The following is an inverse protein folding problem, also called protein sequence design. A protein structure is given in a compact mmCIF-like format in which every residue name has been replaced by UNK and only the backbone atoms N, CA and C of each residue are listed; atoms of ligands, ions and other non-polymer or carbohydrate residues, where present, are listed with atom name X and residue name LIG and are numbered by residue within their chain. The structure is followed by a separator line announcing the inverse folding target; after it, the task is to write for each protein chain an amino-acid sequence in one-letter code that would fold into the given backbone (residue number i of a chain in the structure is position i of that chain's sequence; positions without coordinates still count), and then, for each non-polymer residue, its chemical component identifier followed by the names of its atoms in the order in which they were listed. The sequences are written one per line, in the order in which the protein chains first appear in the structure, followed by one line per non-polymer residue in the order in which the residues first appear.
data_IF_748152696334
#
_entry.id   IF_748152696334
#
_cell.length_a   1.000
_cell.length_b   1.000
_cell.length_c   1.000
_cell.angle_alpha   90.00
_cell.angle_beta   90.00
_cell.angle_gamma   90.00
#
_symmetry.space_group_name_H-M   'P 1'
#
loop_
_entity.id
_entity.type
_entity.pdbx_description
1 polymer ?
#
# COMPACT_ATOMS: atom_id res chain seq x y z
N UNK A 1 18.56 7.80 52.20
CA UNK A 1 17.51 6.69 51.82
C UNK A 1 17.26 6.57 50.73
N UNK A 2 17.80 5.36 50.17
CA UNK A 2 17.36 4.73 48.67
C UNK A 2 15.61 4.20 48.91
N UNK A 3 15.41 3.72 47.87
CA UNK A 3 13.75 3.34 47.41
C UNK A 3 14.01 1.80 48.76
N UNK A 4 14.51 1.16 48.99
CA UNK A 4 14.53 0.33 49.48
C UNK A 4 14.67 -0.39 50.54
N UNK A 5 15.81 1.04 51.41
CA UNK A 5 15.55 1.63 52.84
C UNK A 5 14.42 2.35 53.25
N UNK A 6 13.93 3.20 52.61
CA UNK A 6 12.22 3.64 53.17
C UNK A 6 11.07 2.53 52.94
N UNK A 7 10.92 1.65 52.01
CA UNK A 7 9.84 0.62 52.14
C UNK A 7 9.77 -0.47 52.96
N UNK A 8 11.42 -0.66 53.54
CA UNK A 8 11.95 -1.34 54.83
C UNK A 8 11.42 -0.61 56.26
N UNK A 9 12.12 0.56 56.43
CA UNK A 9 11.24 1.19 57.60
C UNK A 9 10.11 1.24 57.54
N UNK A 10 9.31 1.59 56.56
CA UNK A 10 7.42 2.13 56.65
C UNK A 10 7.17 0.42 57.15
N UNK A 11 7.41 -0.89 56.86
CA UNK A 11 7.45 -2.15 57.09
C UNK A 11 7.59 -2.21 58.55
N UNK A 12 8.43 -2.22 58.92
CA UNK A 12 9.15 -2.36 60.27
C UNK A 12 7.99 -1.24 61.29
N UNK A 13 8.34 0.01 60.95
CA UNK A 13 7.71 1.26 61.76
C UNK A 13 5.74 0.73 61.55
N UNK A 14 5.55 0.19 60.80
CA UNK A 14 3.62 -0.85 60.85
C UNK A 14 3.82 -1.46 61.90
N UNK A 15 4.61 -2.80 61.79
CA UNK A 15 4.53 -3.80 62.62
C UNK A 15 4.68 -3.39 63.77
N UNK A 16 6.03 -2.85 63.93
CA UNK A 16 6.21 -2.28 65.51
C UNK A 16 4.92 -1.45 66.57
N UNK A 17 4.80 -0.68 65.43
CA UNK A 17 2.95 -0.04 65.86
C UNK A 17 2.11 -0.75 65.92
N UNK A 18 1.41 -2.08 65.65
CA UNK A 18 0.25 -2.73 65.68
C UNK A 18 1.14 -3.93 67.19
N UNK A 19 2.38 -4.04 66.30
CA UNK A 19 2.64 -5.99 67.59
C UNK A 19 3.18 -5.44 68.77
N UNK A 20 3.81 -4.11 69.10
CA UNK A 20 4.82 -4.02 70.05
C UNK A 20 4.23 -2.75 71.10
N UNK A 21 3.80 -1.46 70.23
CA UNK A 21 3.27 -0.67 71.10
C UNK A 21 1.99 -0.43 71.12
N UNK A 22 1.07 -1.35 70.88
CA UNK A 22 -0.48 -1.73 70.85
C UNK A 22 -1.29 -0.65 69.66
N UNK A 23 -0.85 0.34 69.31
CA UNK A 23 -1.30 1.08 68.49
C UNK A 23 -1.07 2.69 68.66
N UNK A 24 0.01 2.84 69.82
CA UNK A 24 0.24 4.09 70.31
C UNK A 24 1.51 4.46 69.70
N UNK A 25 1.29 5.81 69.33
CA UNK A 25 1.58 6.53 68.07
C UNK A 25 3.22 6.90 68.94
N UNK A 26 3.28 7.37 70.42
CA UNK A 26 4.05 7.72 71.44
C UNK A 26 5.22 6.55 71.39
N UNK A 27 4.86 5.64 71.58
CA UNK A 27 5.63 4.40 72.01
C UNK A 27 6.04 4.39 70.89
N UNK A 28 5.70 3.85 69.78
CA UNK A 28 6.09 3.64 68.57
C UNK A 28 7.36 4.85 67.94
N UNK A 29 7.14 6.07 68.41
CA UNK A 29 8.40 7.35 67.92
C UNK A 29 9.25 6.74 68.88
N UNK A 30 9.39 6.57 70.34
CA UNK A 30 10.33 6.46 70.93
C UNK A 30 11.11 5.20 70.32
N UNK A 31 10.39 4.22 70.07
CA UNK A 31 11.38 3.17 69.68
C UNK A 31 12.65 3.90 68.62
N UNK A 32 11.99 4.14 67.32
CA UNK A 32 12.85 4.36 66.41
C UNK A 32 13.25 6.25 66.40
N UNK A 33 12.93 6.80 67.47
CA UNK A 33 14.19 7.89 67.60
C UNK A 33 15.28 7.61 68.05
N UNK A 34 15.69 6.44 68.58
CA UNK A 34 17.01 5.95 69.01
C UNK A 34 17.83 5.35 67.38
N UNK A 35 17.02 4.81 66.56
CA UNK A 35 17.41 5.13 64.97
C UNK A 35 17.51 6.18 64.66
N UNK A 36 17.33 7.49 64.83
CA UNK A 36 17.56 8.52 64.19
C UNK A 36 16.22 9.04 63.18
N UNK A 37 15.46 8.55 63.35
CA UNK A 37 14.09 8.60 62.89
C UNK A 37 13.28 10.24 63.45
N UNK A 38 12.71 10.86 62.86
CA UNK A 38 12.06 12.35 63.86
C UNK A 38 10.54 11.66 63.68
N UNK A 39 10.02 12.29 64.36
CA UNK A 39 8.64 12.26 64.78
C UNK A 39 7.79 12.60 63.92
N UNK A 40 8.13 13.58 62.88
CA UNK A 40 7.06 13.60 61.83
C UNK A 40 7.00 12.20 60.65
N UNK A 41 7.95 11.73 60.62
CA UNK A 41 8.41 10.35 59.73
C UNK A 41 7.50 9.43 59.69
N UNK A 42 7.42 9.31 61.35
CA UNK A 42 6.78 8.13 62.37
C UNK A 42 5.79 8.17 61.92
N UNK A 43 4.75 9.44 62.58
CA UNK A 43 3.24 10.10 62.10
C UNK A 43 2.74 9.74 60.75
N UNK A 44 3.79 10.55 59.73
CA UNK A 44 3.28 10.49 58.02
C UNK A 44 3.04 8.63 57.85
N UNK A 45 4.38 8.21 58.58
CA UNK A 45 3.95 6.42 57.56
C UNK A 45 2.60 5.59 58.65
N UNK A 46 2.69 6.07 60.06
CA UNK A 46 1.71 5.47 60.66
C UNK A 46 0.13 6.31 59.99
N UNK A 47 -0.45 7.37 60.42
CA UNK A 47 -0.92 8.10 59.68
C UNK A 47 -2.11 7.63 58.05
N UNK A 48 -0.82 7.19 57.08
CA UNK A 48 -0.59 7.16 55.92
C UNK A 48 -0.91 5.38 55.92
N UNK A 49 -0.92 4.55 56.59
CA UNK A 49 -0.65 2.93 56.52
C UNK A 49 -2.33 3.13 57.45
N UNK A 50 -2.87 3.94 58.43
CA UNK A 50 -4.33 4.12 59.22
C UNK A 50 -5.70 4.51 58.02
N UNK A 51 -4.83 5.33 56.81
CA UNK A 51 -5.81 5.90 56.08
C UNK A 51 -6.11 5.02 54.97
N UNK A 52 -4.73 3.88 54.14
CA UNK A 52 -4.78 3.64 53.12
C UNK A 52 -4.27 1.89 53.09
N UNK A 53 -4.08 1.47 54.53
CA UNK A 53 -3.53 -0.16 54.93
C UNK A 53 -2.73 -0.55 54.09
N UNK A 54 -1.41 -0.05 53.47
CA UNK A 54 -0.64 0.44 52.50
C UNK A 54 0.62 0.50 53.32
N UNK A 55 1.66 -0.27 53.32
CA UNK A 55 3.41 0.47 53.29
C UNK A 55 4.21 0.69 52.09
N UNK A 56 3.40 0.22 51.15
CA UNK A 56 3.90 0.54 49.26
C UNK A 56 3.92 1.96 48.87
N UNK A 57 4.44 2.09 48.29
CA UNK A 57 4.60 3.51 47.29
C UNK A 57 2.96 3.66 46.75
N UNK A 58 2.45 4.82 46.91
CA UNK A 58 1.12 5.14 46.41
C UNK A 58 1.30 6.08 45.11
N UNK A 59 0.63 5.45 43.75
CA UNK A 59 0.62 6.23 42.71
C UNK A 59 0.92 7.57 42.86
N UNK A 60 2.16 8.43 42.16
CA UNK A 60 2.51 9.61 42.56
C UNK A 60 1.30 10.52 41.45
N UNK A 61 0.79 11.66 41.38
CA UNK A 61 -0.33 12.27 40.66
C UNK A 61 0.61 12.38 39.36
N UNK A 62 2.19 12.24 38.66
CA UNK A 62 3.06 12.38 38.02
C UNK A 62 3.14 13.62 37.38
N UNK A 63 3.33 14.04 36.35
CA UNK A 63 3.30 14.87 35.77
C UNK A 63 1.89 15.48 34.85
N UNK A 64 1.55 16.48 35.18
CA UNK A 64 0.22 17.14 34.87
C UNK A 64 0.06 16.80 33.05
N UNK A 65 -0.88 16.37 32.41
CA UNK A 65 -0.90 16.20 31.24
C UNK A 65 -1.28 17.21 30.45
N UNK A 66 -0.41 17.96 29.31
CA UNK A 66 -0.43 18.88 28.67
C UNK A 66 -1.75 18.73 27.32
N UNK A 67 -2.49 18.03 27.14
CA UNK A 67 -4.07 17.78 26.37
C UNK A 67 -4.58 17.53 27.49
N UNK A 68 -5.85 18.31 27.62
CA UNK A 68 -6.87 18.04 28.24
C UNK A 68 -7.80 16.45 27.42
N UNK A 69 -9.09 16.07 28.07
CA UNK A 69 -9.68 15.16 27.72
C UNK A 69 -10.32 15.88 26.56
N UNK A 70 -11.10 16.69 27.14
CA UNK A 70 -11.99 17.83 25.96
C UNK A 70 -11.05 18.25 24.49
N UNK A 71 -9.46 18.72 24.75
CA UNK A 71 -9.10 18.98 23.41
C UNK A 71 -9.16 17.25 22.44
N UNK A 72 -8.41 16.31 23.43
CA UNK A 72 -8.50 15.12 22.62
C UNK A 72 -9.49 14.41 22.06
N UNK A 73 -10.67 14.76 22.30
CA UNK A 73 -12.13 14.40 21.61
C UNK A 73 -11.96 15.23 20.61
N UNK A 74 -12.01 16.89 20.88
CA UNK A 74 -12.29 17.38 19.60
C UNK A 74 -10.83 17.28 18.57
N UNK A 75 -9.86 17.07 18.76
CA UNK A 75 -8.60 16.53 18.14
C UNK A 75 -9.25 15.21 17.36
N UNK A 76 -9.77 14.09 18.14
CA UNK A 76 -9.81 13.06 17.91
C UNK A 76 -11.24 12.63 16.45
N UNK A 77 -12.39 13.84 16.82
CA UNK A 77 -13.20 14.20 15.99
C UNK A 77 -12.96 14.92 14.48
N UNK A 78 -11.75 15.74 14.96
CA UNK A 78 -11.28 16.54 13.38
C UNK A 78 -10.77 15.90 12.62
N UNK A 79 -9.68 14.44 13.23
CA UNK A 79 -8.89 13.59 12.55
C UNK A 79 -9.70 12.49 12.24
N UNK A 80 -10.82 12.15 12.40
CA UNK A 80 -11.35 11.03 12.22
C UNK A 80 -11.99 11.06 10.60
N UNK A 81 -12.32 10.33 9.57
CA UNK A 81 -12.20 10.45 7.91
C UNK A 81 -12.12 11.53 7.59
N UNK A 82 -10.52 12.66 8.05
CA UNK A 82 -10.44 13.77 7.09
C UNK A 82 -8.60 12.96 7.05
N UNK A 83 -8.15 13.71 5.89
CA UNK A 83 -6.87 14.12 5.21
C UNK A 83 -5.94 15.07 5.28
N UNK A 84 -4.84 14.96 4.99
CA UNK A 84 -4.23 16.12 4.95
C UNK A 84 -3.68 17.00 5.98
N UNK A 85 -4.29 16.39 7.21
CA UNK A 85 -3.72 17.03 8.77
C UNK A 85 -2.60 16.51 8.81
N UNK A 86 -1.48 16.89 9.43
CA UNK A 86 -0.08 16.14 9.99
C UNK A 86 0.39 16.58 11.43
N UNK A 87 0.69 15.52 11.95
CA UNK A 87 0.80 15.65 13.25
C UNK A 87 1.86 17.01 13.85
N UNK A 88 2.43 17.63 12.56
CA UNK A 88 3.47 19.51 12.77
C UNK A 88 2.30 20.44 13.06
N UNK A 89 1.11 20.02 12.51
CA UNK A 89 0.12 21.25 11.91
C UNK A 89 -0.53 20.95 13.04
N UNK A 90 -0.90 20.09 13.64
CA UNK A 90 -1.34 19.76 15.49
C UNK A 90 -0.50 20.57 16.19
N UNK A 91 0.82 20.21 15.96
CA UNK A 91 1.46 20.13 17.36
C UNK A 91 1.68 22.05 17.29
N UNK A 92 1.79 23.13 16.40
CA UNK A 92 1.46 24.28 15.86
C UNK A 92 -0.14 24.42 17.34
N UNK A 93 -1.05 24.19 16.47
CA UNK A 93 -2.21 24.38 17.20
C UNK A 93 -2.57 24.13 18.82
N UNK A 94 -2.20 22.88 19.09
CA UNK A 94 -2.22 22.55 20.55
C UNK A 94 -1.06 23.19 21.09
N UNK A 95 -0.34 23.61 20.70
CA UNK A 95 1.17 23.84 21.44
C UNK A 95 1.95 23.16 22.36
N UNK A 96 1.87 21.68 22.05
CA UNK A 96 2.50 20.61 21.95
C UNK A 96 3.55 19.93 21.37
N UNK A 97 4.59 19.11 21.43
CA UNK A 97 5.68 18.40 20.24
C UNK A 97 4.86 17.52 19.68
N UNK A 98 5.34 17.28 17.97
CA UNK A 98 4.26 16.44 17.37
C UNK A 98 4.18 15.15 17.99
N UNK A 99 5.20 15.00 19.00
CA UNK A 99 5.32 13.24 19.34
C UNK A 99 4.49 12.99 20.52
N UNK A 100 4.11 14.67 21.05
CA UNK A 100 3.00 14.13 22.36
C UNK A 100 1.71 13.98 21.47
N UNK A 101 1.33 14.62 20.32
CA UNK A 101 0.45 14.21 19.72
C UNK A 101 0.41 12.75 19.33
N UNK A 102 1.25 12.06 18.70
CA UNK A 102 1.57 11.02 18.36
C UNK A 102 1.21 9.99 19.16
N UNK A 103 1.93 10.21 20.45
CA UNK A 103 1.61 9.20 21.65
C UNK A 103 -0.15 9.57 22.19
N UNK A 104 -0.60 10.81 22.46
CA UNK A 104 -2.10 10.68 22.95
C UNK A 104 -2.69 10.19 22.03
N UNK A 105 -2.86 10.26 20.76
CA UNK A 105 -3.92 9.73 19.64
C UNK A 105 -3.16 7.82 19.73
N UNK A 106 -1.71 7.64 20.28
CA UNK A 106 -1.96 5.79 20.07
C UNK A 106 -2.60 5.24 21.74
N UNK A 107 -2.13 6.57 22.72
CA UNK A 107 -2.83 5.90 23.75
C UNK A 107 -4.34 6.38 24.26
N UNK A 108 -4.65 7.17 23.74
CA UNK A 108 -6.02 7.84 24.47
C UNK A 108 -7.23 7.37 23.38
N UNK A 109 -6.84 7.35 22.12
CA UNK A 109 -7.91 7.44 21.03
C UNK A 109 -8.06 5.85 20.37
N UNK A 110 -8.95 5.97 19.53
CA UNK A 110 -8.79 5.05 18.45
C UNK A 110 -8.03 4.97 17.15
N UNK A 111 -7.75 6.38 17.35
CA UNK A 111 -7.50 7.19 15.33
C UNK A 111 -5.68 7.21 15.74
N UNK A 112 -5.44 6.57 14.24
CA UNK A 112 -4.61 5.79 14.03
C UNK A 112 -3.91 6.89 12.58
N UNK A 113 -2.61 7.26 11.83
CA UNK A 113 -2.54 7.31 10.50
C UNK A 113 -2.51 6.14 9.83
N UNK A 114 -2.98 6.06 8.78
CA UNK A 114 -2.90 4.59 7.76
C UNK A 114 -2.43 5.29 6.37
N UNK A 115 -1.62 4.80 5.75
CA UNK A 115 -1.24 4.64 4.40
C UNK A 115 -2.97 5.02 3.81
N UNK A 116 -2.83 5.83 2.61
CA UNK A 116 -4.13 5.75 1.74
C UNK A 116 -3.55 4.88 0.58
N UNK A 117 -4.31 4.05 0.11
CA UNK A 117 -4.34 3.07 -0.52
C UNK A 117 -4.78 3.57 -2.20
N UNK A 118 -3.71 3.05 -3.67
CA UNK A 118 -4.22 3.45 -4.64
C UNK A 118 -5.15 3.40 -5.01
N UNK A 119 -5.80 4.25 -5.90
CA UNK A 119 -7.52 3.35 -6.73
C UNK A 119 -7.47 4.28 -7.80
N UNK A 120 -7.77 3.95 -8.73
CA UNK A 120 -8.75 4.83 -9.59
C UNK A 120 -9.80 5.80 -9.17
N UNK A 121 -9.60 6.78 -10.07
CA UNK A 121 -10.36 8.02 -9.94
C UNK A 121 -11.78 7.64 -10.75
N UNK A 122 -13.62 7.83 -10.22
CA UNK A 122 -14.30 7.34 -11.07
C UNK A 122 -14.94 9.28 -10.91
N UNK A 123 -15.24 9.04 -12.23
CA UNK A 123 -16.17 10.24 -12.35
C UNK A 123 -17.67 10.16 -13.00
N UNK A 124 -18.42 10.64 -12.20
CA UNK A 124 -19.75 10.79 -12.04
C UNK A 124 -20.42 9.32 -12.36
N UNK A 125 -21.39 8.73 -12.87
CA UNK A 125 -21.83 7.21 -12.85
C UNK A 125 -20.48 5.83 -13.48
N UNK A 126 -19.33 6.91 -13.69
CA UNK A 126 -18.53 5.11 -14.20
C UNK A 126 -18.20 4.30 -13.18
N UNK A 127 -17.88 4.52 -11.83
CA UNK A 127 -17.73 3.55 -11.06
C UNK A 127 -19.43 2.49 -10.74
N UNK A 128 -20.38 2.88 -11.38
CA UNK A 128 -21.47 2.23 -11.13
C UNK A 128 -21.46 1.17 -12.66
N UNK A 129 -21.05 1.67 -13.43
CA UNK A 129 -20.98 1.43 -14.73
C UNK A 129 -20.05 -0.01 -14.43
N UNK A 130 -18.92 0.55 -13.95
CA UNK A 130 -17.85 -0.36 -13.55
C UNK A 130 -18.69 -1.78 -12.47
N UNK A 131 -19.13 -1.31 -11.88
CA UNK A 131 -19.61 -2.59 -11.23
C UNK A 131 -20.75 -3.29 -11.49
N UNK A 132 -21.53 -2.90 -12.24
CA UNK A 132 -22.43 -3.57 -13.15
C UNK A 132 -21.91 -4.42 -14.24
N UNK A 133 -21.22 -3.51 -15.03
CA UNK A 133 -20.47 -4.65 -15.94
C UNK A 133 -19.13 -5.79 -15.49
N UNK A 134 -18.51 -5.54 -13.86
CA UNK A 134 -17.62 -6.66 -13.38
C UNK A 134 -18.77 -7.57 -13.48
N UNK A 135 -20.04 -7.47 -12.37
CA UNK A 135 -20.89 -8.44 -12.34
C UNK A 135 -21.67 -9.13 -13.77
N UNK A 136 -21.96 -8.55 -15.05
CA UNK A 136 -22.23 -9.16 -16.26
C UNK A 136 -21.34 -10.22 -16.54
N UNK A 137 -19.41 -9.71 -16.26
CA UNK A 137 -18.52 -10.63 -17.33
C UNK A 137 -18.18 -11.97 -16.39
N UNK A 138 -18.42 -11.60 -15.18
CA UNK A 138 -18.94 -12.78 -13.90
C UNK A 138 -20.01 -14.10 -13.80
N UNK A 139 -20.76 -13.30 -14.68
CA UNK A 139 -22.09 -14.15 -14.75
C UNK A 139 -21.66 -15.03 -16.74
N UNK A 140 -21.32 -14.04 -17.33
CA UNK A 140 -21.24 -14.23 -18.48
C UNK A 140 -19.73 -15.19 -19.05
N UNK A 141 -18.69 -15.43 -18.22
CA UNK A 141 -17.98 -15.63 -18.66
C UNK A 141 -18.00 -17.36 -17.76
N UNK A 142 -17.82 -18.42 -18.19
CA UNK A 142 -17.73 -19.58 -17.26
C UNK A 142 -16.92 -20.04 -16.55
N UNK A 143 -16.55 -20.60 -15.45
CA UNK A 143 -15.84 -20.96 -14.79
C UNK A 143 -14.00 -21.24 -15.69
N UNK A 144 -14.57 -22.29 -16.32
CA UNK A 144 -13.11 -22.65 -17.28
C UNK A 144 -12.54 -22.39 -18.19
N UNK A 145 -13.34 -20.77 -18.43
CA UNK A 145 -12.93 -19.88 -19.85
C UNK A 145 -11.74 -19.75 -19.78
N UNK A 146 -11.15 -19.55 -20.49
CA UNK A 146 -9.63 -18.70 -20.71
C UNK A 146 -10.20 -17.00 -20.73
N UNK A 147 -9.59 -16.23 -20.06
CA UNK A 147 -9.41 -14.71 -20.65
C UNK A 147 -8.42 -14.72 -21.44
N UNK A 148 -8.52 -13.80 -22.86
CA UNK A 148 -7.11 -13.23 -23.16
C UNK A 148 -7.14 -11.72 -22.97
N UNK A 149 -6.40 -11.02 -22.57
CA UNK A 149 -6.29 -9.65 -21.98
C UNK A 149 -5.32 -9.20 -23.13
N UNK A 150 -5.30 -8.06 -23.96
CA UNK A 150 -4.02 -7.04 -24.28
C UNK A 150 -4.01 -5.97 -23.36
N UNK A 151 -2.85 -5.31 -23.96
CA UNK A 151 -2.42 -3.80 -23.35
C UNK A 151 -1.69 -3.26 -24.32
N UNK A 152 -1.13 -2.32 -23.94
CA UNK A 152 0.22 -1.46 -24.26
C UNK A 152 1.19 -0.41 -23.58
N UNK A 153 2.38 -0.39 -23.37
CA UNK A 153 3.17 0.03 -22.54
C UNK A 153 4.04 0.88 -23.07
N UNK A 154 4.40 1.97 -22.66
CA UNK A 154 5.94 2.73 -23.04
C UNK A 154 7.13 2.39 -22.27
N UNK A 155 8.31 1.97 -23.16
CA UNK A 155 9.57 1.97 -22.13
C UNK A 155 10.78 3.20 -23.42
N UNK A 156 10.81 3.89 -22.05
CA UNK A 156 12.08 4.55 -22.27
C UNK A 156 13.42 4.36 -22.40
N UNK A 157 14.79 4.99 -22.97
CA UNK A 157 15.80 4.58 -22.94
C UNK A 157 16.26 4.28 -21.45
N UNK A 158 16.22 5.03 -21.10
CA UNK A 158 16.49 4.92 -19.41
C UNK A 158 15.31 4.30 -17.99
N UNK A 159 16.01 3.29 -17.19
CA UNK A 159 15.08 2.94 -16.32
C UNK A 159 14.87 3.67 -15.34
N UNK A 160 14.97 4.85 -15.10
CA UNK A 160 15.21 6.14 -14.69
C UNK A 160 14.11 5.93 -13.23
N UNK A 161 13.35 5.61 -13.87
CA UNK A 161 11.75 5.51 -12.79
C UNK A 161 11.60 4.10 -11.96
N UNK A 162 12.17 3.68 -12.18
CA UNK A 162 12.81 2.08 -11.41
C UNK A 162 12.88 2.44 -9.70
N UNK A 163 12.16 2.06 -8.86
CA UNK A 163 12.08 2.07 -7.43
C UNK A 163 13.59 1.42 -7.03
N UNK A 164 13.86 0.48 -8.06
CA UNK A 164 15.04 0.08 -7.42
C UNK A 164 16.45 0.22 -7.36
N UNK A 165 16.26 1.83 -8.64
CA UNK A 165 17.03 2.52 -9.30
C UNK A 165 17.29 4.08 -8.54
N UNK A 166 16.41 4.03 -7.52
CA UNK A 166 16.01 5.21 -7.28
C UNK A 166 17.00 5.89 -5.96
N UNK A 167 17.81 4.83 -5.00
CA UNK A 167 18.85 5.01 -3.83
C UNK A 167 20.40 5.35 -4.81
N UNK A 168 21.17 6.13 -3.92
CA UNK A 168 22.47 6.35 -4.35
C UNK A 168 22.83 6.47 -3.07
N UNK A 169 23.94 5.99 -3.28
CA UNK A 169 25.11 5.92 -2.19
C UNK A 169 26.15 7.30 -1.83
N UNK A 170 26.29 7.70 -0.78
CA UNK A 170 27.78 8.33 -0.56
C UNK A 170 28.07 8.65 1.01
N UNK A 171 28.79 8.97 1.00
CA UNK A 171 29.17 9.08 3.03
C UNK A 171 29.19 10.72 2.36
N UNK A 172 29.17 12.01 1.91
CA UNK A 172 28.95 13.00 1.63
C UNK A 172 27.72 13.30 0.75
N UNK A 173 26.57 13.61 1.07
CA UNK A 173 25.59 14.58 0.23
C UNK A 173 26.22 15.81 0.00
N UNK A 174 26.62 16.44 0.15
CA UNK A 174 27.43 17.69 -0.51
C UNK A 174 28.33 17.79 -1.13
N UNK A 175 29.25 16.29 -1.37
CA UNK A 175 29.94 15.62 -2.50
C UNK A 175 29.81 15.19 -3.56
N UNK A 176 28.62 14.58 -3.17
CA UNK A 176 27.69 13.80 -4.28
C UNK A 176 27.69 14.27 -5.62
N UNK A 177 28.07 13.79 -7.06
CA UNK A 177 27.92 14.18 -8.30
C UNK A 177 26.36 14.22 -8.65
N UNK A 178 25.95 15.43 -9.70
CA UNK A 178 24.95 15.45 -9.57
C UNK A 178 23.96 14.32 -10.21
N UNK A 179 24.37 13.96 -11.31
CA UNK A 179 24.41 12.91 -12.21
C UNK A 179 23.89 11.49 -11.08
N UNK A 180 24.56 11.51 -10.23
CA UNK A 180 24.53 10.59 -9.18
C UNK A 180 22.98 10.71 -7.92
N UNK A 181 23.15 12.50 -7.82
CA UNK A 181 22.15 12.45 -6.32
C UNK A 181 20.57 12.67 -7.09
N UNK A 182 20.57 13.04 -8.20
CA UNK A 182 19.62 13.70 -8.71
C UNK A 182 19.36 12.95 -9.96
N UNK A 183 17.79 12.29 -10.26
CA UNK A 183 17.56 11.86 -11.87
C UNK A 183 17.17 12.88 -12.47
N UNK A 184 17.88 12.45 -13.64
CA UNK A 184 17.82 13.66 -14.82
C UNK A 184 16.32 12.98 -15.84
N UNK A 185 15.75 13.63 -16.26
CA UNK A 185 14.54 13.49 -17.00
C UNK A 185 15.17 14.09 -18.64
N UNK A 186 14.83 13.52 -19.65
CA UNK A 186 14.95 14.48 -21.05
C UNK A 186 13.55 14.52 -21.02
N UNK A 187 12.88 15.91 -21.50
CA UNK A 187 11.90 16.35 -22.46
C UNK A 187 11.36 15.85 -23.21
N UNK A 188 10.82 14.87 -23.77
CA UNK A 188 10.13 13.92 -24.90
C UNK A 188 11.16 12.61 -25.37
N UNK A 189 12.04 12.12 -23.97
CA UNK A 189 12.70 10.95 -23.77
C UNK A 189 12.28 9.82 -24.96
N UNK A 190 12.96 9.64 -25.86
CA UNK A 190 12.83 8.70 -27.16
C UNK A 190 12.24 7.12 -26.12
N UNK A 191 11.25 6.33 -26.82
CA UNK A 191 10.65 5.57 -26.22
C UNK A 191 9.86 4.77 -27.11
N UNK A 192 9.94 3.49 -26.84
CA UNK A 192 9.50 2.01 -27.68
C UNK A 192 7.97 1.95 -27.11
N UNK A 193 6.88 1.89 -27.94
CA UNK A 193 5.57 1.46 -27.64
C UNK A 193 5.65 -0.16 -27.52
N UNK A 194 5.27 -1.30 -27.01
CA UNK A 194 5.07 -2.65 -26.42
C UNK A 194 4.04 -2.77 -26.34
N UNK A 195 3.18 -3.54 -27.20
CA UNK A 195 2.13 -4.20 -27.19
C UNK A 195 2.31 -5.61 -27.01
N UNK A 196 1.17 -6.10 -26.03
CA UNK A 196 1.27 -7.78 -25.76
C UNK A 196 0.01 -8.07 -25.55
N UNK A 197 -0.39 -9.74 -25.86
CA UNK A 197 -1.44 -10.44 -25.22
C UNK A 197 -1.15 -11.64 -24.42
N UNK A 198 -1.95 -11.34 -23.23
CA UNK A 198 -1.67 -12.72 -21.96
C UNK A 198 -2.88 -13.69 -22.11
N UNK A 199 -2.70 -14.99 -21.54
CA UNK A 199 -3.74 -15.85 -21.11
C UNK A 199 -2.78 -16.67 -19.86
N UNK A 200 -3.90 -17.68 -19.46
CA UNK A 200 -3.17 -18.17 -18.71
C UNK A 200 -2.33 -19.29 -19.17
N UNK A 201 -2.27 -19.02 -20.84
CA UNK A 201 -1.57 -20.06 -21.62
C UNK A 201 0.23 -19.17 -21.70
N UNK A 202 0.22 -18.42 -21.28
CA UNK A 202 1.44 -17.37 -21.61
C UNK A 202 0.88 -16.16 -22.06
N UNK A 203 2.14 -15.55 -23.11
CA UNK A 203 1.95 -14.14 -23.62
C UNK A 203 2.20 -14.57 -25.17
N UNK A 204 1.44 -13.81 -25.81
CA UNK A 204 1.88 -13.36 -27.63
C UNK A 204 3.37 -13.18 -27.64
N UNK A 205 3.78 -13.25 -29.36
CA UNK A 205 5.27 -12.13 -29.91
C UNK A 205 4.34 -10.73 -29.45
N UNK A 206 5.44 -10.07 -29.10
CA UNK A 206 5.34 -8.65 -28.70
C UNK A 206 5.30 -7.76 -29.86
N UNK A 207 3.95 -6.78 -30.03
CA UNK A 207 4.56 -5.91 -31.08
C UNK A 207 5.67 -4.37 -30.77
N UNK A 208 6.66 -4.14 -31.05
CA UNK A 208 7.23 -3.13 -30.80
C UNK A 208 7.46 -2.13 -31.69
N UNK A 209 6.67 -0.85 -31.62
CA UNK A 209 6.67 0.31 -32.55
C UNK A 209 7.67 1.30 -32.15
N UNK A 210 8.32 2.07 -32.67
CA UNK A 210 9.18 3.07 -32.83
C UNK A 210 8.87 4.35 -32.79
N UNK A 211 7.35 4.57 -32.72
CA UNK A 211 7.02 5.63 -33.68
C UNK A 211 6.74 6.63 -32.12
N UNK A 212 6.80 8.09 -31.97
CA UNK A 212 6.23 9.17 -31.72
C UNK A 212 4.50 8.81 -31.33
N UNK A 213 4.58 8.68 -32.74
CA UNK A 213 2.57 8.40 -32.33
C UNK A 213 1.93 7.40 -32.01
N UNK A 214 0.95 7.62 -31.62
CA UNK A 214 -0.54 6.89 -30.97
C UNK A 214 -0.45 5.68 -31.84
N UNK A 215 -1.08 4.62 -31.99
CA UNK A 215 -1.52 3.52 -32.57
C UNK A 215 -2.63 3.48 -32.87
N UNK A 216 -2.94 3.74 -34.25
CA UNK A 216 -4.23 3.82 -35.30
C UNK A 216 -4.41 2.51 -35.56
N UNK A 217 -5.87 2.28 -35.42
CA UNK A 217 -6.97 1.05 -35.36
C UNK A 217 -6.39 0.39 -36.75
N UNK A 218 -5.83 1.11 -37.66
CA UNK A 218 -4.93 0.19 -38.98
C UNK A 218 -3.83 -0.67 -38.05
N UNK A 219 -2.96 -0.02 -37.53
CA UNK A 219 -1.66 -0.53 -36.97
C UNK A 219 -2.20 -1.27 -36.00
N UNK A 220 -3.13 -1.13 -34.85
CA UNK A 220 -3.69 -2.35 -34.17
C UNK A 220 -4.14 -3.88 -34.84
N UNK A 221 -4.99 -3.59 -35.90
CA UNK A 221 -5.56 -4.21 -36.60
C UNK A 221 -4.46 -5.15 -37.28
N UNK A 222 -3.58 -4.54 -38.02
CA UNK A 222 -2.34 -5.69 -38.89
C UNK A 222 -1.60 -6.14 -37.90
N UNK A 223 -0.90 -5.24 -37.17
CA UNK A 223 0.77 -6.08 -36.21
C UNK A 223 -0.28 -6.58 -34.93
N UNK A 224 -1.38 -6.09 -34.35
CA UNK A 224 -1.22 -6.67 -32.75
C UNK A 224 -2.55 -7.56 -33.55
N UNK A 225 -3.73 -7.36 -33.82
CA UNK A 225 -4.44 -8.94 -34.02
C UNK A 225 -4.08 -9.72 -35.30
N UNK A 226 -3.80 -9.43 -36.43
CA UNK A 226 -3.83 -10.35 -37.44
C UNK A 226 -2.16 -11.23 -36.68
N UNK A 227 -1.47 -10.24 -37.32
CA UNK A 227 0.12 -11.00 -37.00
C UNK A 227 0.23 -11.31 -35.63
N UNK A 228 -0.30 -11.49 -34.46
CA UNK A 228 0.45 -11.36 -33.25
C UNK A 228 -1.25 -12.10 -32.41
N UNK A 229 -2.26 -11.50 -31.84
CA UNK A 229 -3.16 -12.61 -31.62
C UNK A 229 -3.60 -13.93 -31.75
N UNK A 230 -4.10 -13.95 -33.34
CA UNK A 230 -4.72 -14.59 -34.30
C UNK A 230 -3.47 -15.86 -33.95
N UNK A 231 -2.60 -15.81 -34.40
CA UNK A 231 -1.22 -17.00 -34.47
C UNK A 231 -1.40 -17.23 -32.94
N UNK A 232 -1.50 -16.39 -32.01
CA UNK A 232 -0.79 -16.94 -29.89
C UNK A 232 -2.38 -17.64 -29.98
N UNK A 233 -3.78 -17.33 -30.37
CA UNK A 233 -4.98 -17.85 -30.23
C UNK A 233 -4.98 -19.52 -30.80
N UNK A 234 -4.59 -19.57 -31.99
CA UNK A 234 -4.46 -20.75 -32.62
C UNK A 234 -3.39 -21.79 -32.30
N UNK A 235 -2.40 -21.66 -31.85
CA UNK A 235 -1.47 -22.05 -31.57
C UNK A 235 -1.88 -22.27 -29.92
N UNK A 236 -2.45 -21.89 -29.25
CA UNK A 236 -2.15 -21.56 -27.86
C UNK A 236 -4.13 -21.92 -27.34
N UNK A 237 -4.87 -22.09 -27.57
CA UNK A 237 -6.43 -21.88 -27.06
C UNK A 237 -7.24 -22.75 -28.30
N UNK A 238 -6.22 -24.24 -29.07
CA UNK A 238 -7.24 -24.71 -30.11
C UNK A 238 -8.56 -25.10 -29.26
N UNK A 239 -8.42 -26.11 -28.32
CA UNK A 239 -9.97 -26.97 -27.54
C UNK A 239 -10.52 -25.98 -26.66
N UNK A 240 -10.35 -24.69 -26.15
CA UNK A 240 -10.43 -24.31 -24.46
C UNK A 240 -11.18 -23.13 -25.13
N UNK A 241 -12.59 -22.80 -24.35
CA UNK A 241 -12.90 -21.76 -24.30
C UNK A 241 -12.79 -20.79 -24.29
N UNK A 242 -12.71 -19.59 -24.77
CA UNK A 242 -11.83 -18.49 -24.43
C UNK A 242 -12.63 -17.31 -24.34
N UNK A 243 -12.33 -16.23 -23.93
CA UNK A 243 -12.61 -14.62 -24.21
C UNK A 243 -11.79 -13.67 -24.65
N UNK A 244 -11.62 -13.06 -25.45
CA UNK A 244 -11.02 -11.60 -25.62
C UNK A 244 -11.27 -10.44 -24.99
N UNK A 245 -10.64 -9.81 -24.26
CA UNK A 245 -10.99 -8.79 -23.42
C UNK A 245 -10.42 -7.49 -23.47
N UNK A 246 -10.29 -6.87 -24.79
CA UNK A 246 -9.35 -5.48 -25.30
C UNK A 246 -9.43 -4.31 -24.01
N UNK A 247 -8.55 -3.68 -24.17
CA UNK A 247 -8.75 -2.57 -23.53
C UNK A 247 -10.18 -1.45 -23.72
N UNK A 248 -10.42 -0.36 -23.01
CA UNK A 248 -11.12 0.42 -23.61
C UNK A 248 -10.28 1.81 -24.21
N UNK A 249 -9.52 1.33 -25.37
CA UNK A 249 -8.92 2.27 -26.45
C UNK A 249 -9.75 2.22 -27.43
N UNK A 250 -9.91 3.96 -28.35
CA UNK A 250 -10.74 3.28 -29.54
C UNK A 250 -10.29 2.72 -30.29
N UNK A 251 -9.17 2.27 -30.76
CA UNK A 251 -8.34 1.59 -31.67
C UNK A 251 -8.93 0.66 -31.66
N UNK A 252 -9.39 -0.05 -30.25
CA UNK A 252 -9.54 -1.42 -30.11
C UNK A 252 -10.97 -2.15 -30.63
N UNK A 253 -12.17 -0.91 -30.47
CA UNK A 253 -13.58 -1.08 -31.69
C UNK A 253 -13.69 -0.04 -32.09
N UNK A 254 -12.75 -0.08 -33.55
CA UNK A 254 -13.12 0.34 -35.19
C UNK A 254 -14.02 -0.76 -35.78
N UNK A 255 -14.68 -0.03 -36.42
CA UNK A 255 -15.40 -1.56 -37.02
C UNK A 255 -14.86 -2.22 -37.97
N UNK A 256 -13.27 -2.19 -38.81
CA UNK A 256 -12.49 -3.24 -39.14
C UNK A 256 -12.09 -3.77 -38.13
N UNK A 257 -11.59 -3.66 -36.95
CA UNK A 257 -11.35 -4.57 -36.07
C UNK A 257 -12.62 -5.59 -35.53
N UNK A 258 -13.27 -4.91 -35.27
CA UNK A 258 -14.45 -5.26 -34.66
C UNK A 258 -14.90 -7.02 -35.80
N UNK A 259 -15.25 -6.74 -37.26
CA UNK A 259 -15.37 -7.02 -38.14
C UNK A 259 -14.12 -8.33 -38.43
N UNK A 260 -12.83 -8.13 -38.23
CA UNK A 260 -11.92 -9.26 -38.13
C UNK A 260 -12.03 -10.06 -36.89
N UNK A 261 -12.41 -9.84 -36.11
CA UNK A 261 -12.51 -10.61 -34.61
C UNK A 261 -14.19 -11.69 -34.89
N UNK A 262 -14.92 -10.82 -35.40
CA UNK A 262 -16.23 -11.81 -35.95
C UNK A 262 -16.25 -12.42 -36.88
N UNK A 263 -15.22 -12.13 -38.10
CA UNK A 263 -15.14 -13.44 -39.13
C UNK A 263 -14.15 -14.35 -39.02
N UNK A 264 -13.39 -13.95 -37.68
CA UNK A 264 -12.53 -15.49 -36.78
C UNK A 264 -12.90 -16.17 -35.96
N UNK A 265 -14.30 -15.76 -35.78
CA UNK A 265 -15.21 -16.35 -34.05
C UNK A 265 -14.03 -16.11 -33.41
N UNK A 266 -13.86 -14.78 -33.38
CA UNK A 266 -12.98 -14.72 -31.76
C UNK A 266 -13.99 -14.25 -30.85
N UNK A 267 -14.59 -14.94 -30.01
CA UNK A 267 -15.65 -14.31 -28.81
C UNK A 267 -14.47 -13.12 -27.90
N UNK A 268 -15.47 -11.87 -27.89
CA UNK A 268 -14.99 -11.24 -27.25
C UNK A 268 -15.77 -10.38 -26.57
N UNK A 269 -15.38 -9.37 -25.30
CA UNK A 269 -16.09 -8.25 -24.38
C UNK A 269 -16.64 -7.12 -25.30
N UNK A 270 -17.86 -6.99 -25.51
CA UNK A 270 -18.07 -5.49 -26.40
C UNK A 270 -18.26 -4.40 -25.35
N UNK A 271 -17.48 -3.31 -25.74
CA UNK A 271 -17.07 -1.99 -25.72
C UNK A 271 -18.12 -1.57 -24.34
N UNK A 272 -19.33 -1.58 -24.50
CA UNK A 272 -20.58 -1.16 -23.46
C UNK A 272 -20.62 -2.21 -21.97
N UNK A 273 -20.06 -3.27 -22.49
CA UNK A 273 -20.12 -4.08 -21.22
C UNK A 273 -18.25 -4.49 -21.22
N UNK A 274 -17.78 -3.65 -21.24
CA UNK A 274 -16.31 -3.63 -21.05
C UNK A 274 -16.53 -2.50 -19.05
N UNK A 275 -15.90 -3.06 -18.37
CA UNK A 275 -15.97 -2.33 -17.00
C UNK A 275 -14.85 -1.30 -17.26
N UNK A 276 -15.23 0.04 -17.16
CA UNK A 276 -14.35 1.38 -17.06
C UNK A 276 -13.40 1.16 -15.50
N UNK A 277 -12.24 1.25 -16.15
CA UNK A 277 -11.23 1.83 -15.12
C UNK A 277 -11.00 1.04 -13.76
N UNK A 278 -10.40 -0.20 -14.48
CA UNK A 278 -10.70 -1.30 -13.19
C UNK A 278 -8.85 -2.01 -13.02
N UNK A 279 -7.81 -1.27 -13.00
CA UNK A 279 -6.92 -2.16 -13.35
C UNK A 279 -6.38 -3.17 -12.43
N UNK A 280 -7.04 -3.51 -11.48
CA UNK A 280 -7.08 -4.39 -10.54
C UNK A 280 -7.37 -5.68 -10.78
N UNK A 281 -8.08 -5.70 -12.08
CA UNK A 281 -8.64 -6.93 -12.68
C UNK A 281 -7.69 -7.19 -13.69
N UNK A 282 -6.69 -6.27 -14.59
CA UNK A 282 -6.19 -6.79 -15.57
C UNK A 282 -4.62 -6.75 -15.46
N UNK A 283 -4.53 -8.07 -14.91
CA UNK A 283 -2.87 -8.31 -14.61
C UNK A 283 -1.55 -8.04 -15.30
N UNK A 284 -2.65 -7.60 -16.73
CA UNK A 284 -1.53 -6.93 -17.89
C UNK A 284 -0.24 -5.99 -16.89
N UNK A 285 -0.71 -4.70 -16.04
CA UNK A 285 -0.70 -3.66 -15.30
C UNK A 285 0.74 -4.56 -14.54
N UNK A 286 0.67 -5.19 -13.86
CA UNK A 286 1.59 -5.92 -12.93
C UNK A 286 2.89 -6.64 -13.31
N UNK A 287 2.30 -7.48 -14.61
CA UNK A 287 3.34 -7.48 -15.98
C UNK A 287 4.02 -6.80 -16.51
N UNK A 288 3.83 -5.53 -16.99
CA UNK A 288 4.60 -4.40 -17.21
C UNK A 288 5.26 -3.90 -16.11
N UNK A 289 4.87 -3.86 -14.99
CA UNK A 289 5.66 -3.40 -13.78
C UNK A 289 6.94 -4.64 -14.14
N UNK A 290 6.78 -6.31 -13.89
CA UNK A 290 7.70 -6.79 -13.60
C UNK A 290 9.01 -6.96 -14.87
N UNK A 291 8.35 -6.64 -15.84
CA UNK A 291 8.85 -6.62 -17.29
C UNK A 291 9.94 -5.34 -17.06
N UNK A 292 9.37 -4.34 -16.94
CA UNK A 292 10.15 -3.33 -16.71
C UNK A 292 11.48 -3.45 -15.70
N UNK A 293 10.90 -4.52 -14.42
CA UNK A 293 12.07 -4.81 -13.48
C UNK A 293 13.19 -5.68 -14.07
N UNK A 294 13.13 -6.49 -14.79
CA UNK A 294 14.06 -7.22 -15.52
C UNK A 294 14.31 -6.56 -16.45
N UNK A 295 13.72 -5.41 -17.67
CA UNK A 295 14.62 -4.86 -18.64
C UNK A 295 15.39 -4.45 -18.29
N UNK A 296 15.27 -3.27 -17.55
CA UNK A 296 16.69 -2.46 -16.64
C UNK A 296 17.31 -2.70 -15.51
N UNK A 297 17.17 -4.01 -15.30
CA UNK A 297 17.89 -4.20 -13.97
C UNK A 297 19.21 -4.14 -14.34
N UNK A 298 20.10 -4.14 -12.80
CA UNK A 298 21.20 -3.86 -12.58
C UNK A 298 21.44 -2.26 -13.50
N UNK A 299 20.52 -1.33 -13.55
CA UNK A 299 20.37 0.02 -13.82
C UNK A 299 21.02 -0.13 -15.40
N UNK A 300 20.35 -1.19 -16.14
CA UNK A 300 20.83 -1.05 -17.90
C UNK A 300 20.11 0.00 -18.48
N UNK A 301 20.55 0.77 -19.16
CA UNK A 301 20.44 1.58 -20.34
C UNK A 301 20.09 1.37 -21.96
N UNK A 302 19.60 1.58 -22.51
CA UNK A 302 19.90 1.21 -23.70
C UNK A 302 20.53 2.87 -24.87
N UNK A 303 21.01 2.43 -25.54
CA UNK A 303 21.89 3.60 -26.23
C UNK A 303 21.03 4.08 -27.79
N UNK A 304 19.92 2.94 -28.18
CA UNK A 304 19.37 2.99 -28.73
C UNK A 304 18.08 2.71 -28.69
N UNK A 305 16.87 2.95 -29.48
CA UNK A 305 15.35 2.26 -29.38
C UNK A 305 15.62 0.76 -30.02
N UNK A 306 16.75 0.68 -31.15
CA UNK A 306 16.40 -0.63 -31.56
C UNK A 306 17.53 -1.83 -30.25
N UNK A 307 18.42 -1.54 -29.59
CA UNK A 307 18.80 -1.92 -28.88
C UNK A 307 17.96 -2.10 -27.72
N UNK A 308 16.90 -1.10 -27.25
CA UNK A 308 16.05 -1.54 -26.58
C UNK A 308 15.10 -2.38 -27.06
N UNK A 309 14.31 -2.61 -27.70
CA UNK A 309 13.48 -3.17 -28.35
C UNK A 309 14.33 -4.33 -28.86
N UNK A 310 15.09 -4.75 -28.60
CA UNK A 310 15.71 -6.48 -28.96
C UNK A 310 15.82 -6.75 -27.26
N UNK A 311 16.25 -6.14 -26.45
CA UNK A 311 16.33 -6.68 -25.13
C UNK A 311 15.17 -7.03 -24.43
N UNK A 312 13.98 -6.04 -24.54
CA UNK A 312 12.38 -6.40 -24.64
C UNK A 312 12.11 -7.86 -24.79
N UNK A 313 11.96 -7.95 -26.08
CA UNK A 313 12.07 -9.49 -26.80
C UNK A 313 12.84 -10.32 -26.19
N UNK A 314 14.45 -10.36 -25.71
CA UNK A 314 14.76 -11.12 -24.62
C UNK A 314 14.59 -10.95 -23.72
N UNK A 315 13.60 -10.21 -22.87
CA UNK A 315 13.13 -10.46 -21.49
C UNK A 315 11.63 -10.67 -21.64
N UNK A 316 10.92 -10.96 -22.62
CA UNK A 316 9.82 -11.50 -22.86
C UNK A 316 9.53 -12.82 -22.69
N UNK A 317 10.54 -13.60 -23.47
CA UNK A 317 10.85 -15.08 -23.78
C UNK A 317 11.35 -15.32 -22.06
N UNK A 318 11.89 -14.76 -21.10
CA UNK A 318 12.49 -14.72 -19.64
C UNK A 318 11.24 -15.06 -18.24
N UNK A 319 9.75 -14.07 -19.44
CA UNK A 319 8.70 -14.55 -18.55
C UNK A 319 8.47 -15.95 -17.82
N UNK A 320 8.92 -16.38 -16.74
CA UNK A 320 7.53 -17.45 -16.38
C UNK A 320 6.18 -17.45 -16.63
N UNK A 321 5.94 -18.71 -17.43
CA UNK A 321 4.70 -19.06 -17.49
C UNK A 321 3.69 -19.51 -16.38
N UNK A 322 4.62 -19.84 -15.39
CA UNK A 322 3.23 -20.17 -14.25
C UNK A 322 3.24 -18.75 -13.45
N UNK A 323 4.26 -17.62 -13.43
CA UNK A 323 3.58 -16.23 -13.11
C UNK A 323 2.65 -15.60 -13.42
N UNK A 324 3.03 -16.30 -14.98
CA UNK A 324 1.33 -15.71 -15.89
C UNK A 324 0.30 -15.98 -15.58
N UNK A 325 0.14 -17.37 -15.04
CA UNK A 325 -1.22 -18.28 -14.91
C UNK A 325 -1.37 -17.92 -13.08
N UNK A 326 -0.99 -17.63 -12.46
CA UNK A 326 -1.26 -17.05 -10.82
C UNK A 326 -2.14 -15.79 -11.13
N UNK A 327 -1.22 -14.93 -11.76
CA UNK A 327 -1.34 -13.52 -12.25
C UNK A 327 -3.23 -13.69 -12.69
N UNK A 328 -3.11 -14.27 -13.88
CA UNK A 328 -4.85 -14.69 -14.43
C UNK A 328 -5.73 -15.47 -13.70
N UNK A 329 -5.22 -16.40 -12.94
CA UNK A 329 -6.02 -17.42 -12.01
C UNK A 329 -7.23 -16.55 -11.14
N UNK A 330 -7.50 -15.14 -10.71
CA UNK A 330 -7.58 -14.90 -9.62
C UNK A 330 -8.91 -14.04 -9.69
N UNK A 331 -8.69 -13.24 -11.50
CA UNK A 331 -9.66 -12.80 -12.14
C UNK A 331 -11.37 -12.68 -11.99
N UNK A 332 -11.57 -13.73 -12.12
CA UNK A 332 -13.01 -14.58 -11.69
C UNK A 332 -13.29 -13.81 -10.41
N UNK A 333 -12.65 -13.95 -9.02
CA UNK A 333 -12.71 -13.93 -7.44
C UNK A 333 -12.78 -12.47 -7.55
N UNK A 334 -12.07 -11.59 -8.01
CA UNK A 334 -11.91 -10.25 -8.29
C UNK A 334 -13.28 -9.31 -8.83
N UNK A 335 -13.22 -9.91 -9.93
CA UNK A 335 -14.99 -9.64 -10.59
C UNK A 335 -15.79 -9.63 -9.41
N UNK A 336 -15.98 -10.93 -9.03
CA UNK A 336 -17.29 -10.96 -7.82
C UNK A 336 -17.28 -9.80 -6.70
N UNK A 337 -15.94 -9.93 -6.28
CA UNK A 337 -15.77 -8.95 -5.49
C UNK A 337 -16.16 -7.43 -5.46
N UNK A 338 -15.77 -7.32 -6.97
CA UNK A 338 -16.03 -5.75 -7.28
C UNK A 338 -17.18 -5.46 -7.65
N UNK A 339 -18.34 -6.57 -8.11
CA UNK A 339 -19.79 -6.38 -8.15
C UNK A 339 -20.20 -6.43 -6.73
N UNK A 340 -20.29 -7.29 -6.04
CA UNK A 340 -21.01 -7.46 -4.88
C UNK A 340 -20.43 -6.59 -3.72
N UNK A 341 -19.21 -6.45 -3.71
CA UNK A 341 -18.41 -5.36 -2.67
C UNK A 341 -18.15 -3.83 -3.19
N UNK A 342 -18.38 -3.67 -4.32
CA UNK A 342 -17.61 -2.57 -4.53
C UNK A 342 -16.41 -2.41 -5.43
N UNK A 343 -16.27 -1.30 -6.53
CA UNK A 343 -14.89 -1.42 -7.03
C UNK A 343 -13.58 -1.25 -6.09
N UNK A 344 -13.95 -0.45 -5.38
CA UNK A 344 -12.55 -0.45 -4.30
C UNK A 344 -12.19 -1.62 -3.10
N UNK A 345 -12.88 -2.83 -3.32
CA UNK A 345 -12.56 -4.05 -2.60
C UNK A 345 -11.33 -4.31 -3.04
N UNK A 346 -11.24 -4.56 -4.24
CA UNK A 346 -9.93 -5.20 -4.63
C UNK A 346 -8.44 -4.49 -4.95
N UNK A 347 -8.64 -3.01 -4.58
CA UNK A 347 -7.52 -2.31 -4.43
C UNK A 347 -6.78 -2.53 -2.60
N UNK A 348 -5.28 -2.86 -2.65
CA UNK A 348 -4.31 -3.00 -2.16
C UNK A 348 -3.29 -2.00 -2.01
#
# INVERSE_FOLDING_TARGET
MKKDERETLRLRVVNFYHDAASGDLKTTWNFFKREGCCYSTIYRIIQRYLQFKTTKDLPRSGRPRKLSDKQMKTMARNLNNKSGISHRVLSIHYNVHYRTIGRNLKQRTNIRPRKRIKAPKYVKEQGKRAQKNCGYLYRRIPKNCLIIMDDEKYFSLSGVDIPGNSLYYTSDPSTAPANIKYKQYQKFEPKVLVWLAISAKGCSKPYIHKSKNAVTGDVYLKQCIQRRLIPFIDQYHPQQEFIFWPDLAKAHYTPQVLHTLQEKNIPFVPREKNPPNIPQVRPVEDLWGILKQKVYAQNYEAKSLDQLARRIREKIKELDKRMIQDMMFDIRSKLRKMWREGVFTTCH
#
